data_IF_440169942892
#
_entry.id   IF_440169942892
#
_cell.length_a   1.000
_cell.length_b   1.000
_cell.length_c   1.000
_cell.angle_alpha   90.00
_cell.angle_beta   90.00
_cell.angle_gamma   90.00
#
_symmetry.space_group_name_H-M   'P 1'
#
loop_
_entity.id
_entity.type
_entity.pdbx_description
1 polymer ?
#
# COMPACT_ATOMS: atom_id res chain seq x y z
N UNK A 1 -5.53 28.96 18.42
CA UNK A 1 -6.07 28.29 17.34
C UNK A 1 -5.27 27.24 17.11
N UNK A 2 -5.43 25.75 17.25
CA UNK A 2 -4.58 24.91 16.96
C UNK A 2 -4.42 24.93 15.16
N UNK A 3 -3.48 25.01 14.34
CA UNK A 3 -3.82 24.73 12.81
C UNK A 3 -4.33 23.48 12.55
N UNK A 4 -5.43 23.07 12.60
CA UNK A 4 -5.89 21.60 12.21
C UNK A 4 -5.31 21.47 10.97
N UNK A 5 -4.41 20.77 10.52
CA UNK A 5 -3.61 19.82 9.44
C UNK A 5 -4.72 19.03 9.02
N UNK A 6 -4.87 19.22 7.80
CA UNK A 6 -5.86 18.05 7.01
C UNK A 6 -4.96 17.11 6.89
N UNK A 7 -5.76 15.78 7.48
CA UNK A 7 -5.40 14.37 6.90
C UNK A 7 -5.11 13.97 5.78
N UNK A 8 -4.21 13.66 4.96
CA UNK A 8 -3.82 12.51 4.39
C UNK A 8 -5.07 12.42 3.45
N UNK A 9 -4.94 12.82 1.96
CA UNK A 9 -5.89 12.01 0.65
C UNK A 9 -5.00 10.82 0.46
N UNK A 10 -5.63 9.93 -0.28
CA UNK A 10 -5.57 8.54 -0.51
C UNK A 10 -5.03 8.82 -2.18
N UNK A 11 -4.73 9.64 -2.63
CA UNK A 11 -4.62 10.38 -4.00
C UNK A 11 -3.48 9.99 -4.96
N UNK A 12 -2.18 9.40 -4.09
CA UNK A 12 -0.96 8.96 -4.99
C UNK A 12 0.13 10.47 -4.73
N UNK A 13 -0.32 11.41 -3.88
CA UNK A 13 0.50 12.42 -3.50
C UNK A 13 1.72 12.21 -2.26
N UNK A 14 3.04 11.62 -2.45
CA UNK A 14 3.68 11.64 -1.82
C UNK A 14 4.04 12.79 -0.75
N UNK A 15 3.81 14.27 -1.18
CA UNK A 15 4.31 15.80 -0.34
C UNK A 15 3.30 15.53 0.71
N UNK A 16 2.19 15.26 1.00
CA UNK A 16 1.42 15.63 2.22
C UNK A 16 1.95 15.08 3.45
N UNK A 17 2.20 14.00 3.30
CA UNK A 17 3.09 13.33 4.74
C UNK A 17 4.23 14.26 4.79
N UNK A 18 5.66 14.59 3.75
CA UNK A 18 6.51 15.32 4.66
C UNK A 18 5.66 16.81 5.24
N UNK A 19 4.80 17.21 4.68
CA UNK A 19 4.27 18.21 5.21
C UNK A 19 3.43 18.07 6.61
N UNK A 20 3.28 16.64 6.86
CA UNK A 20 2.56 16.25 7.92
C UNK A 20 3.62 16.55 9.14
N UNK A 21 4.78 16.08 8.81
CA UNK A 21 5.89 15.62 9.56
C UNK A 21 5.74 14.05 10.02
N UNK A 22 5.11 13.47 8.50
CA UNK A 22 5.11 11.69 8.90
C UNK A 22 6.44 11.14 9.17
N UNK A 23 6.87 10.07 10.39
CA UNK A 23 8.03 9.27 10.19
C UNK A 23 8.21 8.60 8.85
N UNK A 24 8.89 8.97 8.64
CA UNK A 24 10.18 8.58 7.37
C UNK A 24 11.56 7.20 7.53
N UNK A 25 10.93 6.50 6.90
CA UNK A 25 11.72 4.79 7.41
C UNK A 25 11.84 5.01 5.73
N UNK A 26 13.53 4.83 5.13
CA UNK A 26 13.80 4.82 4.00
C UNK A 26 13.83 2.88 3.79
N UNK A 27 13.48 2.16 2.79
CA UNK A 27 13.15 0.84 2.24
C UNK A 27 13.98 0.59 1.40
N UNK A 28 14.38 1.36 0.71
CA UNK A 28 15.43 1.10 -0.26
C UNK A 28 16.09 2.62 -0.76
N UNK A 29 17.12 2.42 -1.81
CA UNK A 29 17.69 3.59 -2.06
C UNK A 29 16.56 4.86 -2.87
N UNK A 30 15.99 4.23 -3.29
CA UNK A 30 15.02 5.02 -4.13
C UNK A 30 13.38 4.90 -3.92
N UNK A 31 13.29 4.09 -2.73
CA UNK A 31 11.71 4.54 -2.00
C UNK A 31 11.76 4.43 -0.33
N UNK A 32 11.40 5.49 0.00
CA UNK A 32 10.66 6.27 1.28
C UNK A 32 9.21 5.69 1.79
N UNK A 33 9.09 5.16 3.39
CA UNK A 33 7.86 4.77 3.96
C UNK A 33 8.10 5.66 4.34
N UNK A 34 6.52 6.27 4.88
CA UNK A 34 5.81 7.27 5.52
C UNK A 34 4.60 6.69 6.34
N UNK A 35 4.51 6.79 7.49
CA UNK A 35 3.00 6.25 8.46
C UNK A 35 2.96 7.67 9.03
N UNK A 36 1.91 7.83 9.01
CA UNK A 36 0.93 9.35 9.91
C UNK A 36 -0.12 8.56 10.61
N UNK A 37 -0.85 8.91 11.36
CA UNK A 37 -1.94 8.80 12.12
C UNK A 37 -2.54 9.73 13.30
N UNK A 38 -3.97 9.66 13.14
CA UNK A 38 -4.81 10.63 13.65
C UNK A 38 -5.57 9.51 14.73
N UNK A 39 -6.79 10.44 15.39
CA UNK A 39 -7.65 9.59 16.44
C UNK A 39 -8.11 8.43 15.75
N UNK A 40 -8.41 8.22 14.57
CA UNK A 40 -9.33 7.25 13.66
C UNK A 40 -8.56 6.36 12.39
N UNK A 41 -7.32 6.67 12.21
CA UNK A 41 -6.76 6.14 10.82
C UNK A 41 -5.01 5.88 11.19
N UNK A 42 -4.94 4.87 10.47
CA UNK A 42 -3.43 5.16 10.31
C UNK A 42 -3.12 5.10 8.80
N UNK A 43 -2.66 6.24 8.20
CA UNK A 43 -1.69 6.13 7.04
C UNK A 43 -0.59 6.01 6.94
N UNK A 44 -0.13 4.47 5.48
CA UNK A 44 0.72 3.80 5.04
C UNK A 44 1.21 4.53 3.52
N UNK A 45 2.54 5.48 3.52
CA UNK A 45 2.82 5.72 2.07
C UNK A 45 3.74 5.48 1.60
N UNK A 46 4.18 4.92 0.48
CA UNK A 46 5.82 4.67 0.02
C UNK A 46 5.52 5.23 -0.97
N UNK A 47 6.58 6.01 -1.46
CA UNK A 47 7.16 6.95 -2.70
C UNK A 47 8.31 6.63 -3.21
N UNK A 48 8.09 6.08 -4.62
CA UNK A 48 8.60 5.38 -5.70
C UNK A 48 9.07 6.51 -6.94
N UNK A 49 10.16 5.55 -7.90
CA UNK A 49 10.47 7.04 -8.69
C UNK A 49 9.13 6.90 -10.00
N UNK A 50 9.69 8.27 -10.51
CA UNK A 50 8.81 7.56 -11.61
C UNK A 50 8.62 6.73 -12.32
N UNK A 51 7.74 5.87 -13.16
CA UNK A 51 7.61 4.66 -14.38
C UNK A 51 7.25 3.72 -13.17
N UNK A 52 7.58 3.64 -11.94
CA UNK A 52 7.01 2.64 -11.30
C UNK A 52 5.71 2.29 -11.57
N UNK A 53 5.07 1.06 -11.13
CA UNK A 53 3.94 0.75 -10.88
C UNK A 53 3.52 0.76 -9.18
N UNK A 54 4.32 0.24 -8.29
CA UNK A 54 4.30 0.26 -6.98
C UNK A 54 3.22 -0.58 -6.59
N UNK A 55 3.04 -1.77 -6.91
CA UNK A 55 2.08 -2.61 -6.02
C UNK A 55 2.20 -3.14 -4.79
N UNK A 56 1.20 -3.27 -4.14
CA UNK A 56 1.93 -3.67 -2.85
C UNK A 56 1.35 -4.86 -2.40
N UNK A 57 2.02 -5.92 -1.68
CA UNK A 57 0.42 -6.88 -0.92
C UNK A 57 1.56 -6.72 0.55
N UNK A 58 0.98 -6.00 1.84
CA UNK A 58 0.64 -5.13 3.21
C UNK A 58 0.33 -6.32 4.10
N UNK A 59 1.08 -7.45 4.53
CA UNK A 59 1.05 -8.42 5.60
C UNK A 59 0.35 -7.49 6.81
N UNK A 60 -0.51 -7.52 7.83
CA UNK A 60 -1.17 -6.55 8.57
C UNK A 60 -1.68 -8.17 9.73
N UNK A 61 -0.50 -7.37 11.03
CA UNK A 61 -1.31 -8.58 12.25
C UNK A 61 -1.34 -7.58 13.41
N UNK A 62 -2.66 -7.64 13.95
CA UNK A 62 -3.09 -6.91 15.02
C UNK A 62 -3.35 -7.51 16.45
N UNK A 63 -3.85 -7.04 17.44
CA UNK A 63 -3.97 -8.06 18.57
C UNK A 63 -5.83 -7.78 18.12
N UNK A 64 -6.44 -7.54 17.56
CA UNK A 64 -7.94 -6.83 17.38
C UNK A 64 -8.38 -7.89 16.31
N UNK A 65 -7.69 -8.03 15.09
CA UNK A 65 -8.07 -9.45 14.25
C UNK A 65 -7.93 -10.17 14.66
N UNK A 66 -8.87 -11.42 14.43
CA UNK A 66 -8.03 -12.91 14.62
C UNK A 66 -7.49 -13.55 13.57
N UNK A 67 -7.35 -13.11 12.49
CA UNK A 67 -6.18 -13.52 11.39
C UNK A 67 -6.06 -12.15 11.04
N UNK A 68 -4.25 -12.81 10.75
CA UNK A 68 -3.42 -11.89 9.94
C UNK A 68 -3.85 -12.06 8.94
N UNK A 69 -3.49 -10.16 8.24
CA UNK A 69 -4.50 -10.40 6.74
C UNK A 69 -3.37 -9.77 5.74
N UNK A 70 -3.73 -10.45 4.52
CA UNK A 70 -2.81 -9.75 3.52
C UNK A 70 -3.44 -8.69 2.31
N UNK A 71 -3.48 -6.93 2.95
CA UNK A 71 -3.54 -6.08 2.10
C UNK A 71 -3.08 -6.16 0.59
N UNK A 72 -4.25 -6.33 -0.54
CA UNK A 72 -3.26 -6.28 -1.70
C UNK A 72 -3.69 -5.09 -2.73
N UNK A 73 -2.67 -4.27 -2.86
CA UNK A 73 -2.83 -2.88 -3.89
C UNK A 73 -2.18 -3.33 -4.84
N UNK A 74 -3.13 -3.14 -6.24
CA UNK A 74 -2.60 -3.37 -7.89
C UNK A 74 -3.60 -2.67 -8.67
N UNK A 75 -3.81 -3.00 -9.89
CA UNK A 75 -5.05 -2.70 -10.79
C UNK A 75 -6.50 -3.13 -10.31
N UNK A 76 -6.26 -4.06 -9.34
CA UNK A 76 -7.47 -4.61 -8.46
C UNK A 76 -7.06 -4.65 -6.70
N UNK A 77 -7.82 -4.17 -5.96
CA UNK A 77 -7.43 -3.97 -4.81
C UNK A 77 -8.38 -5.56 -3.87
N UNK A 78 -7.92 -6.09 -2.68
CA UNK A 78 -8.79 -6.94 -2.74
C UNK A 78 -7.76 -7.29 -0.62
N UNK A 79 -8.51 -7.83 -0.05
CA UNK A 79 -7.65 -8.56 1.55
C UNK A 79 -8.01 -10.16 1.48
N UNK A 80 -7.26 -11.32 2.41
CA UNK A 80 -7.88 -12.22 2.58
C UNK A 80 -6.89 -12.87 3.88
N UNK A 81 -7.33 -13.41 4.64
CA UNK A 81 -6.16 -13.98 5.62
C UNK A 81 -5.52 -14.93 5.16
N UNK A 82 -4.02 -14.37 5.96
CA UNK A 82 -2.87 -15.22 5.21
C UNK A 82 -3.02 -16.97 5.61
N UNK A 83 -3.21 -17.27 6.49
CA UNK A 83 -3.38 -18.86 7.49
C UNK A 83 -4.67 -19.14 6.10
N UNK A 84 -5.52 -18.45 4.87
CA UNK A 84 -6.59 -19.04 4.09
C UNK A 84 -6.44 -18.85 2.95
N UNK A 85 -5.13 -19.48 1.79
CA UNK A 85 -5.21 -19.71 0.43
C UNK A 85 -6.66 -19.10 -0.24
N UNK A 86 -7.68 -19.93 0.18
CA UNK A 86 -8.63 -20.24 -0.76
C UNK A 86 -9.57 -19.04 -0.96
N UNK A 87 -9.41 -18.10 -0.15
CA UNK A 87 -9.87 -16.55 -0.12
C UNK A 87 -8.80 -15.67 -0.63
N UNK A 88 -8.06 -16.39 -0.91
CA UNK A 88 -7.18 -15.04 -2.32
C UNK A 88 -7.71 -15.05 -3.43
N UNK A 89 -8.41 -14.29 -4.21
CA UNK A 89 -8.62 -14.02 -5.50
C UNK A 89 -7.73 -14.69 -6.48
N UNK A 90 -8.47 -15.82 -7.04
CA UNK A 90 -7.61 -16.68 -8.41
C UNK A 90 -7.91 -16.03 -9.46
N UNK A 91 -8.36 -15.39 -9.77
CA UNK A 91 -8.33 -14.32 -11.08
C UNK A 91 -9.03 -13.18 -11.27
N UNK A 92 -9.04 -12.70 -12.52
CA UNK A 92 -9.08 -11.24 -12.44
C UNK A 92 -10.81 -10.95 -12.05
N UNK A 93 -11.58 -11.78 -12.69
CA UNK A 93 -13.71 -11.92 -12.64
C UNK A 93 -13.76 -12.35 -11.35
N UNK A 94 -12.60 -12.22 -10.41
CA UNK A 94 -13.38 -13.04 -8.74
C UNK A 94 -14.14 -11.99 -8.16
N UNK A 95 -15.01 -12.12 -7.31
CA UNK A 95 -16.02 -11.92 -6.69
C UNK A 95 -15.60 -11.34 -5.35
N UNK A 96 -14.27 -11.86 -4.90
CA UNK A 96 -13.60 -11.81 -3.72
C UNK A 96 -12.39 -10.19 -4.34
N UNK A 97 -12.62 -9.64 -5.13
CA UNK A 97 -12.02 -8.00 -5.60
C UNK A 97 -12.62 -7.23 -4.80
N UNK A 98 -12.17 -5.88 -4.59
CA UNK A 98 -12.76 -4.88 -3.98
C UNK A 98 -13.01 -5.06 -2.73
N UNK A 99 -13.18 -6.03 -1.74
CA UNK A 99 -13.41 -6.17 -0.29
C UNK A 99 -12.26 -5.35 0.56
N UNK A 100 -12.96 -4.09 0.73
CA UNK A 100 -11.35 -3.21 1.52
C UNK A 100 -12.31 -2.97 2.79
N UNK A 101 -13.08 -4.16 4.00
CA UNK A 101 -13.44 -3.87 4.95
C UNK A 101 -12.79 -2.54 5.67
N UNK A 102 -13.24 -1.22 6.05
CA UNK A 102 -12.10 -0.38 6.84
C UNK A 102 -10.83 0.19 6.40
N UNK A 103 -10.50 -0.48 5.34
CA UNK A 103 -9.46 0.17 5.28
C UNK A 103 -9.45 1.02 2.98
N UNK A 104 -8.86 1.27 2.89
CA UNK A 104 -8.69 1.72 1.18
C UNK A 104 -6.99 2.43 0.70
N UNK A 105 -7.28 2.46 -0.55
CA UNK A 105 -5.57 2.65 -0.89
C UNK A 105 -6.08 3.30 -2.13
N UNK A 106 -5.04 4.04 -2.73
CA UNK A 106 -5.19 4.30 -4.36
C UNK A 106 -4.79 3.32 -5.48
N UNK A 107 -5.57 2.92 -6.18
CA UNK A 107 -5.16 1.72 -7.16
C UNK A 107 -4.41 2.55 -7.85
N UNK A 108 -3.52 1.37 -8.75
CA UNK A 108 -3.06 1.26 -10.34
C UNK A 108 -3.83 1.66 -11.53
N UNK A 109 -4.19 3.48 -11.85
CA UNK A 109 -4.89 3.37 -12.47
C UNK A 109 -4.89 3.29 -14.04
N UNK A 110 -5.62 2.58 -14.72
CA UNK A 110 -5.78 2.54 -16.30
C UNK A 110 -5.88 3.39 -16.88
N UNK A 111 -4.69 3.88 -17.62
CA UNK A 111 -5.06 4.93 -18.71
C UNK A 111 -5.24 4.15 -20.44
N UNK A 112 -5.82 3.88 -20.50
CA UNK A 112 -6.34 3.27 -21.76
C UNK A 112 -5.77 2.05 -22.21
N UNK A 113 -5.50 1.79 -23.14
CA UNK A 113 -4.80 0.24 -23.77
C UNK A 113 -3.80 0.61 -25.40
N UNK A 114 -2.63 0.43 -25.30
CA UNK A 114 -1.90 -0.08 -26.25
C UNK A 114 -2.51 -0.90 -27.27
N UNK A 115 -2.72 -0.73 -28.55
CA UNK A 115 -3.27 -1.31 -29.51
C UNK A 115 -2.38 -1.74 -30.63
N UNK A 116 -0.92 -1.02 -30.59
CA UNK A 116 0.09 -0.94 -31.71
C UNK A 116 0.66 -2.18 -31.98
N UNK A 117 1.11 -2.97 -30.65
CA UNK A 117 1.32 -4.12 -30.73
C UNK A 117 0.72 -5.23 -30.93
N UNK A 118 1.56 -6.64 -31.48
CA UNK A 118 1.05 -7.89 -31.18
C UNK A 118 -0.34 -7.62 -30.29
N UNK A 119 0.42 -7.45 -29.05
CA UNK A 119 -0.44 -7.39 -27.64
C UNK A 119 -1.03 -6.89 -27.25
N UNK A 120 -2.49 -6.76 -26.80
CA UNK A 120 -3.20 -5.36 -25.90
C UNK A 120 -2.29 -5.83 -24.92
N UNK A 121 -1.60 -4.37 -24.39
CA UNK A 121 -1.09 -4.33 -23.50
C UNK A 121 -1.84 -2.63 -22.43
N UNK A 122 -2.10 -3.02 -21.00
CA UNK A 122 -2.38 -1.69 -20.24
C UNK A 122 -1.12 -0.55 -20.66
N UNK A 123 -2.15 0.83 -20.32
CA UNK A 123 -1.20 1.85 -19.90
C UNK A 123 -1.07 1.72 -18.93
N UNK A 124 -0.73 2.65 -17.62
CA UNK A 124 -1.24 2.98 -16.03
C UNK A 124 -0.79 4.38 -16.11
N UNK A 125 -1.38 5.11 -14.94
CA UNK A 125 -0.83 6.53 -14.80
C UNK A 125 -0.07 6.21 -13.80
N UNK A 126 1.50 7.07 -14.41
CA UNK A 126 2.37 7.50 -13.89
C UNK A 126 1.63 8.42 -12.11
N UNK A 127 2.12 7.40 -11.15
CA UNK A 127 1.94 7.89 -9.55
C UNK A 127 3.33 8.05 -9.04
N UNK A 128 3.17 8.77 -7.91
CA UNK A 128 3.99 9.31 -7.30
C UNK A 128 4.58 8.80 -5.84
N UNK A 129 3.63 7.75 -5.53
CA UNK A 129 3.01 7.20 -4.18
C UNK A 129 1.87 5.76 -4.23
N UNK A 130 2.07 5.18 -3.86
CA UNK A 130 1.12 4.49 -2.83
C UNK A 130 0.95 4.97 -1.66
N UNK A 131 -0.60 4.65 -1.53
CA UNK A 131 -1.15 5.10 -0.17
C UNK A 131 -1.84 4.58 0.38
N UNK A 132 -1.88 3.65 1.63
CA UNK A 132 -3.03 2.72 2.15
C UNK A 132 -4.03 3.79 3.35
N UNK A 133 -4.83 3.97 3.93
CA UNK A 133 -5.68 4.00 4.64
C UNK A 133 -6.33 3.19 5.50
N UNK A 134 -6.21 3.11 7.13
CA UNK A 134 -6.54 1.56 7.57
C UNK A 134 -7.33 2.31 8.70
N UNK A 135 -8.22 1.52 9.11
CA UNK A 135 -9.04 2.29 10.04
C UNK A 135 -8.59 1.60 11.26
N UNK A 136 -8.66 2.46 12.68
CA UNK A 136 -8.60 1.90 13.56
C UNK A 136 -9.50 1.10 14.44
N UNK A 137 -10.77 1.78 13.95
CA UNK A 137 -11.97 0.93 14.15
C UNK A 137 -12.08 -1.01 13.99
N UNK A 138 -11.49 -1.06 12.68
CA UNK A 138 -11.19 -2.41 12.55
C UNK A 138 -10.20 -3.14 12.98
N UNK A 139 -9.38 -2.61 13.18
CA UNK A 139 -7.48 -2.87 13.21
C UNK A 139 -7.33 -2.69 14.95
N UNK A 140 -7.78 -1.99 15.59
CA UNK A 140 -7.41 -1.58 16.94
C UNK A 140 -6.55 -0.87 17.34
N UNK A 141 -6.18 -0.50 18.34
CA UNK A 141 -5.51 0.34 18.97
C UNK A 141 -4.17 -0.44 19.63
N UNK A 142 -2.88 -0.49 19.81
CA UNK A 142 -1.45 -1.19 20.21
C UNK A 142 -0.77 -1.47 18.90
N UNK A 143 0.00 -2.15 18.92
CA UNK A 143 1.06 -2.77 18.47
C UNK A 143 0.27 -3.18 17.21
N UNK A 144 0.57 -2.82 15.94
CA UNK A 144 0.45 -3.89 14.39
C UNK A 144 2.24 -4.01 14.11
N UNK A 145 1.64 -5.40 13.84
CA UNK A 145 3.18 -6.36 13.19
C UNK A 145 2.63 -5.38 11.50
N UNK A 146 3.93 -5.18 10.84
CA UNK A 146 3.47 -5.43 9.51
C UNK A 146 4.49 -5.54 8.28
N UNK A 147 4.20 -6.30 7.59
CA UNK A 147 5.38 -6.43 6.43
C UNK A 147 4.61 -6.03 4.77
N UNK A 148 5.19 -5.69 4.33
CA UNK A 148 5.67 -5.38 2.74
C UNK A 148 6.05 -6.07 2.03
N UNK A 149 5.25 -6.51 0.86
CA UNK A 149 6.47 -6.86 -0.40
C UNK A 149 5.62 -5.77 -1.52
N UNK A 150 6.86 -4.71 -1.92
CA UNK A 150 6.24 -3.53 -2.62
C UNK A 150 7.24 -4.23 -3.93
N UNK A 151 6.08 -4.11 -5.22
CA UNK A 151 6.50 -4.72 -6.55
C UNK A 151 6.83 -4.00 -7.74
N UNK A 152 7.60 -4.10 -8.70
CA UNK A 152 7.17 -3.48 -9.82
C UNK A 152 8.02 -1.88 -9.57
N UNK A 153 8.94 -1.71 -8.68
CA UNK A 153 9.87 -0.34 -8.67
C UNK A 153 10.55 -0.05 -9.79
N UNK A 154 10.45 0.73 -10.70
CA UNK A 154 11.51 1.23 -11.38
C UNK A 154 12.90 1.54 -11.14
N UNK A 155 14.30 1.21 -11.11
CA UNK A 155 15.94 1.35 -11.01
C UNK A 155 16.41 2.52 -12.13
N UNK A 156 17.46 3.22 -11.69
CA UNK A 156 17.86 4.01 -12.79
C UNK A 156 18.82 3.34 -13.72
N UNK A 157 18.88 2.07 -13.69
CA UNK A 157 18.92 1.47 -14.88
C UNK A 157 17.71 1.09 -16.05
N UNK A 158 16.83 1.20 -15.15
CA UNK A 158 15.25 1.15 -16.28
C UNK A 158 14.92 -0.48 -16.15
N UNK A 159 15.25 -0.88 -14.84
CA UNK A 159 14.88 -2.44 -14.41
C UNK A 159 14.05 -2.32 -13.89
N UNK A 160 13.01 -3.54 -13.40
CA UNK A 160 11.81 -3.31 -12.31
C UNK A 160 12.72 -4.17 -11.20
N UNK A 161 12.60 -4.19 -10.11
CA UNK A 161 12.40 -4.79 -8.96
C UNK A 161 11.66 -4.64 -7.67
N UNK A 162 11.63 -5.62 -6.73
CA UNK A 162 10.85 -5.84 -5.66
C UNK A 162 11.55 -5.45 -4.65
N UNK A 163 10.73 -5.05 -3.30
CA UNK A 163 11.05 -4.42 -2.30
C UNK A 163 10.39 -5.34 -0.59
N UNK A 164 11.07 -6.38 -0.37
CA UNK A 164 10.52 -6.97 1.14
C UNK A 164 11.38 -5.78 2.02
N UNK A 165 10.21 -4.86 2.83
CA UNK A 165 10.15 -4.61 4.10
C UNK A 165 9.46 -4.87 4.94
N UNK A 166 9.89 -5.84 6.50
CA UNK A 166 11.50 -5.30 6.74
C UNK A 166 12.07 -6.66 5.65
N UNK A 167 13.39 -6.83 5.91
CA UNK A 167 13.69 -7.66 5.00
C UNK A 167 14.72 -8.94 6.08
N UNK A 168 14.32 -9.94 5.76
CA UNK A 168 14.37 -11.38 6.44
C UNK A 168 13.44 -12.18 7.19
N UNK A 169 12.02 -11.81 6.31
CA UNK A 169 10.64 -12.11 6.90
C UNK A 169 10.65 -11.68 8.19
N UNK A 170 11.49 -10.54 8.83
CA UNK A 170 10.85 -9.63 10.35
C UNK A 170 9.73 -8.99 9.73
N UNK A 171 9.60 -8.67 11.02
CA UNK A 171 8.35 -7.26 11.13
C UNK A 171 8.12 -5.97 11.61
N UNK A 172 7.84 -4.99 11.27
CA UNK A 172 7.71 -3.94 11.36
C UNK A 172 6.61 -3.25 12.21
N UNK A 173 6.90 -2.81 13.59
CA UNK A 173 6.22 -2.25 14.74
C UNK A 173 5.33 -1.00 14.42
N UNK A 174 4.25 -0.70 14.73
CA UNK A 174 3.69 0.95 14.24
C UNK A 174 2.97 0.49 15.86
N UNK A 175 3.38 1.38 16.55
CA UNK A 175 2.28 1.65 17.55
C UNK A 175 1.28 2.47 16.90
N UNK A 176 -0.05 1.97 17.24
CA UNK A 176 -1.35 2.65 17.18
C UNK A 176 -1.93 3.39 18.24
N UNK A 177 -1.76 4.97 18.13
CA UNK A 177 -2.80 4.95 19.40
C UNK A 177 -4.00 5.30 19.81
#
# INVERSE_FOLDING_TARGET
MTNLIAPPLVDGNCNEYIKLGANSISISEDVNLYIFQDDYYVWISYCYPEGSYGTVDLEIETNTISDPLNLHVSAQMGEWPLNNKDLKPKNPESDLWWKTNGWTANPVWINGMDKTADRLRYKFKNGEAREIQLSKNRFGKGEWKIRMNVRSILNKAGEFYDIEFPENDEAYLIEVD
#
